data_IF_954457487775
#
_entry.id   IF_954457487775
#
_cell.length_a   1.000
_cell.length_b   1.000
_cell.length_c   1.000
_cell.angle_alpha   90.00
_cell.angle_beta   90.00
_cell.angle_gamma   90.00
#
_symmetry.space_group_name_H-M   'P 1'
#
loop_
_entity.id
_entity.type
_entity.pdbx_description
1 polymer ?
#
# COMPACT_ATOMS: atom_id res chain seq x y z
N UNK A 1 -24.84 92.72 3.59
CA UNK A 1 -25.96 91.86 4.31
C UNK A 1 -25.32 90.63 5.25
N UNK A 2 -25.27 91.13 6.44
CA UNK A 2 -24.49 91.07 7.65
C UNK A 2 -26.17 90.10 8.71
N UNK A 3 -25.77 88.42 9.02
CA UNK A 3 -26.27 88.55 9.66
C UNK A 3 -26.01 86.88 10.83
N UNK A 4 -25.38 87.33 12.05
CA UNK A 4 -25.14 86.19 12.94
C UNK A 4 -25.62 84.80 13.44
N UNK A 5 -24.93 83.73 13.62
CA UNK A 5 -25.26 82.97 15.17
C UNK A 5 -24.36 81.91 15.21
N UNK A 6 -23.74 81.60 16.21
CA UNK A 6 -23.99 80.97 17.31
C UNK A 6 -23.53 79.51 17.20
N UNK A 7 -22.95 79.40 17.88
CA UNK A 7 -22.49 77.78 18.88
C UNK A 7 -23.49 77.31 18.78
N UNK A 8 -23.57 75.44 19.05
CA UNK A 8 -22.70 74.63 20.13
C UNK A 8 -22.23 73.50 19.47
N UNK A 9 -21.18 72.70 19.64
CA UNK A 9 -21.07 71.14 20.37
C UNK A 9 -21.76 70.51 20.22
N UNK A 10 -21.92 68.96 19.93
CA UNK A 10 -22.46 67.72 19.36
C UNK A 10 -21.12 67.18 19.73
N UNK A 11 -20.98 66.59 20.93
CA UNK A 11 -20.36 65.20 21.25
C UNK A 11 -20.76 63.93 20.11
N UNK A 12 -19.71 63.01 19.80
CA UNK A 12 -20.29 62.03 18.85
C UNK A 12 -19.15 60.95 19.53
N UNK A 13 -20.05 59.99 19.97
CA UNK A 13 -19.36 58.78 20.86
C UNK A 13 -19.03 58.10 19.28
N UNK A 14 -17.61 57.77 19.89
CA UNK A 14 -17.07 56.21 19.18
C UNK A 14 -17.13 55.15 19.79
N UNK A 15 -18.35 54.22 19.71
CA UNK A 15 -18.71 53.01 20.12
C UNK A 15 -17.51 52.58 19.65
N UNK A 16 -16.06 51.64 20.48
CA UNK A 16 -15.38 50.43 20.16
C UNK A 16 -16.58 49.78 19.88
N UNK A 17 -16.59 48.91 18.75
CA UNK A 17 -16.88 47.43 18.17
C UNK A 17 -16.10 46.89 18.83
N UNK A 18 -15.94 46.21 20.51
CA UNK A 18 -15.95 44.82 20.50
C UNK A 18 -15.95 43.61 19.58
N UNK A 19 -14.85 43.31 18.36
CA UNK A 19 -14.95 42.18 17.89
C UNK A 19 -14.68 41.01 18.72
N UNK A 20 -15.65 39.98 18.96
CA UNK A 20 -15.52 39.23 19.77
C UNK A 20 -14.52 38.23 18.64
N UNK A 21 -12.82 38.13 18.94
CA UNK A 21 -12.40 37.16 18.92
C UNK A 21 -13.38 35.70 19.05
N UNK A 22 -13.80 35.19 17.94
CA UNK A 22 -13.98 33.71 17.36
C UNK A 22 -12.85 32.93 17.90
N UNK A 23 -12.83 31.92 18.48
CA UNK A 23 -11.42 30.94 18.50
C UNK A 23 -11.66 30.15 17.56
N UNK A 24 -10.32 30.57 16.29
CA UNK A 24 -10.28 29.64 15.72
C UNK A 24 -10.56 28.04 15.79
N UNK A 25 -11.54 27.53 15.56
CA UNK A 25 -12.29 26.57 15.68
C UNK A 25 -10.57 25.25 14.61
N UNK A 26 -9.88 25.30 15.45
CA UNK A 26 -9.07 24.02 14.45
C UNK A 26 -10.06 22.99 13.61
N UNK A 27 -9.68 23.14 12.62
CA UNK A 27 -10.54 21.61 11.24
C UNK A 27 -9.92 20.74 12.44
N UNK A 28 -10.36 19.57 11.89
CA UNK A 28 -10.47 17.97 12.52
C UNK A 28 -9.05 17.69 11.97
N UNK A 29 -8.28 17.30 13.24
CA UNK A 29 -6.73 16.65 12.92
C UNK A 29 -6.72 15.44 12.14
N UNK A 30 -6.88 15.46 11.01
CA UNK A 30 -6.79 14.51 10.29
C UNK A 30 -5.83 13.19 10.39
N UNK A 31 -4.92 13.48 11.53
CA UNK A 31 -4.29 12.42 12.42
C UNK A 31 -5.16 11.61 13.11
N UNK A 32 -6.34 11.53 13.45
CA UNK A 32 -7.04 11.15 14.80
C UNK A 32 -7.64 10.19 14.49
N UNK A 33 -8.19 10.51 13.39
CA UNK A 33 -9.05 9.13 12.02
C UNK A 33 -8.48 8.36 11.24
N UNK A 34 -7.20 8.45 11.17
CA UNK A 34 -6.88 7.38 10.16
C UNK A 34 -5.66 6.68 10.88
N UNK A 35 -5.30 7.06 12.01
CA UNK A 35 -3.97 5.97 12.69
C UNK A 35 -5.54 5.05 13.74
N UNK A 36 -6.62 5.43 14.03
CA UNK A 36 -7.98 4.61 14.15
C UNK A 36 -8.43 4.12 13.77
N UNK A 37 -8.44 3.89 12.31
CA UNK A 37 -9.00 3.42 10.97
C UNK A 37 -7.72 1.95 10.73
N UNK A 38 -6.59 1.85 10.79
CA UNK A 38 -5.83 0.76 11.24
C UNK A 38 -5.91 -0.11 12.47
N UNK A 39 -5.97 0.75 13.80
CA UNK A 39 -5.73 0.23 14.71
C UNK A 39 -7.26 -0.87 14.91
N UNK A 40 -8.23 -0.44 14.21
CA UNK A 40 -9.75 -1.11 14.07
C UNK A 40 -9.41 -2.72 13.30
N UNK A 41 -8.53 -2.25 12.29
CA UNK A 41 -8.18 -3.74 11.30
C UNK A 41 -7.19 -4.15 11.91
N UNK A 42 -6.84 -3.93 13.05
CA UNK A 42 -5.48 -4.84 13.45
C UNK A 42 -5.83 -6.29 14.50
N UNK A 43 -7.33 -5.83 14.95
CA UNK A 43 -8.24 -6.86 15.47
C UNK A 43 -9.02 -7.71 14.76
N UNK A 44 -9.18 -7.57 13.34
CA UNK A 44 -10.75 -8.34 12.54
C UNK A 44 -9.74 -9.40 12.85
N UNK A 45 -10.75 -10.61 12.51
CA UNK A 45 -10.91 -11.52 12.33
C UNK A 45 -11.84 -12.21 11.63
N UNK A 46 -11.23 -12.53 10.04
CA UNK A 46 -12.01 -12.61 8.86
C UNK A 46 -12.73 -13.77 8.95
N UNK A 47 -13.88 -13.52 8.44
CA UNK A 47 -14.68 -14.90 8.01
C UNK A 47 -13.76 -16.06 6.95
N UNK A 48 -14.73 -17.10 6.21
CA UNK A 48 -13.98 -17.54 5.05
C UNK A 48 -14.58 -17.07 4.08
N UNK A 49 -15.76 -16.42 4.13
CA UNK A 49 -15.91 -15.75 2.78
C UNK A 49 -15.54 -14.30 2.93
N UNK A 50 -15.14 -13.68 4.04
CA UNK A 50 -14.22 -12.09 4.09
C UNK A 50 -12.71 -12.79 3.47
N UNK A 51 -12.18 -13.83 3.83
CA UNK A 51 -10.70 -14.20 2.91
C UNK A 51 -11.13 -14.52 1.58
N UNK A 52 -12.15 -15.17 0.88
CA UNK A 52 -12.83 -15.20 -0.44
C UNK A 52 -12.56 -13.87 -0.83
N UNK A 53 -13.41 -12.59 -0.45
CA UNK A 53 -13.40 -11.24 -0.70
C UNK A 53 -12.37 -10.89 -0.67
N UNK A 54 -11.60 -10.89 0.36
CA UNK A 54 -9.77 -10.39 0.07
C UNK A 54 -9.19 -10.87 -0.60
N UNK A 55 -8.73 -11.93 -1.20
CA UNK A 55 -8.64 -12.75 -2.58
C UNK A 55 -8.63 -11.52 -3.87
N UNK A 56 -10.13 -11.42 -3.70
CA UNK A 56 -10.12 -10.97 -5.27
C UNK A 56 -9.77 -9.47 -4.87
N UNK A 57 -9.18 -8.84 -3.88
CA UNK A 57 -9.11 -7.68 -3.49
C UNK A 57 -7.51 -7.35 -3.58
N UNK A 58 -6.79 -8.52 -3.94
CA UNK A 58 -5.38 -9.49 -3.87
C UNK A 58 -4.53 -8.23 -2.83
N UNK A 59 -3.38 -7.96 -3.27
CA UNK A 59 -2.32 -7.02 -2.14
C UNK A 59 -3.00 -5.83 -1.24
N UNK A 60 -3.74 -5.65 -1.55
CA UNK A 60 -4.66 -4.51 -0.89
C UNK A 60 -5.29 -5.06 0.47
N UNK A 61 -5.50 -6.61 0.29
CA UNK A 61 -6.41 -6.64 1.71
C UNK A 61 -5.45 -7.07 2.37
N UNK A 62 -3.66 -7.14 2.21
CA UNK A 62 -3.18 -7.65 3.50
C UNK A 62 -3.45 -7.28 4.86
N UNK A 63 -3.17 -6.06 5.05
CA UNK A 63 -3.80 -5.34 6.19
C UNK A 63 -4.84 -5.90 7.37
N UNK A 64 -5.86 -6.65 6.76
CA UNK A 64 -7.10 -7.19 7.19
C UNK A 64 -7.01 -8.65 7.66
N UNK A 65 -5.88 -9.39 7.26
CA UNK A 65 -5.47 -10.79 7.80
C UNK A 65 -4.56 -10.75 8.72
N UNK A 66 -4.17 -9.83 9.80
CA UNK A 66 -3.00 -9.08 10.69
C UNK A 66 -3.72 -9.88 12.00
N UNK A 67 -4.82 -10.00 12.32
CA UNK A 67 -5.56 -11.22 13.61
C UNK A 67 -6.01 -12.18 13.54
N UNK A 68 -6.34 -12.56 12.16
CA UNK A 68 -6.50 -14.10 11.56
C UNK A 68 -5.89 -15.18 11.94
N UNK A 69 -5.64 -16.29 12.20
CA UNK A 69 -4.80 -17.19 12.33
C UNK A 69 -4.39 -17.83 11.03
N UNK A 70 -3.47 -18.17 10.33
CA UNK A 70 -2.14 -18.55 9.38
C UNK A 70 -3.31 -19.63 9.08
N UNK A 71 -3.66 -21.17 9.97
CA UNK A 71 -4.39 -21.78 9.47
C UNK A 71 -5.68 -21.34 9.05
N UNK A 72 -7.11 -20.09 9.90
CA UNK A 72 -7.73 -20.06 9.20
C UNK A 72 -8.27 -19.34 8.18
N UNK A 73 -6.79 -18.55 7.86
CA UNK A 73 -6.33 -17.74 6.76
C UNK A 73 -6.58 -18.72 5.31
N UNK A 74 -5.38 -19.75 5.79
CA UNK A 74 -5.51 -20.82 4.48
C UNK A 74 -6.53 -21.54 4.46
N UNK A 75 -7.54 -22.06 5.35
CA UNK A 75 -9.06 -22.87 5.26
C UNK A 75 -9.81 -21.96 4.59
N UNK A 76 -9.68 -20.80 4.62
CA UNK A 76 -10.65 -20.01 4.09
C UNK A 76 -9.86 -19.60 2.20
N UNK A 77 -8.51 -19.65 2.08
CA UNK A 77 -8.42 -19.57 0.80
C UNK A 77 -8.98 -21.10 -0.61
N UNK A 78 -8.64 -22.32 0.67
CA UNK A 78 -9.01 -23.27 0.00
C UNK A 78 -10.47 -23.67 -0.11
N UNK A 79 -11.66 -23.08 0.98
CA UNK A 79 -12.85 -22.93 0.68
C UNK A 79 -13.28 -21.90 -0.84
N UNK A 80 -12.41 -20.67 -0.63
CA UNK A 80 -12.11 -19.79 -2.03
C UNK A 80 -11.94 -20.12 -3.01
N UNK A 81 -11.27 -21.80 -3.12
CA UNK A 81 -10.55 -22.40 -4.55
C UNK A 81 -9.44 -21.84 -5.00
N UNK A 82 -8.72 -20.54 -4.13
CA UNK A 82 -7.76 -20.31 -4.37
C UNK A 82 -6.07 -21.18 -4.88
N UNK A 83 -5.68 -20.86 -6.30
CA UNK A 83 -4.80 -21.00 -6.94
C UNK A 83 -3.72 -22.11 -6.50
N UNK A 84 -3.06 -20.69 -5.42
CA UNK A 84 -1.71 -20.52 -4.25
C UNK A 84 -2.56 -20.15 -2.91
N UNK A 85 -2.44 -21.56 -2.17
CA UNK A 85 -2.84 -21.43 -0.73
C UNK A 85 -1.62 -20.69 -0.08
N UNK A 86 -1.87 -20.65 1.08
CA UNK A 86 -0.85 -20.29 1.89
C UNK A 86 0.08 -21.19 2.80
N UNK A 87 -0.28 -22.23 2.74
CA UNK A 87 0.52 -23.49 2.31
C UNK A 87 1.38 -23.97 1.42
N UNK A 88 1.07 -23.86 0.13
CA UNK A 88 1.57 -23.46 -0.70
C UNK A 88 2.84 -22.25 -0.90
N UNK A 89 2.78 -21.62 -0.42
CA UNK A 89 3.44 -20.17 0.29
C UNK A 89 4.54 -20.59 0.95
N UNK A 90 3.87 -20.94 2.01
CA UNK A 90 5.40 -21.45 3.12
C UNK A 90 6.01 -22.95 2.76
N UNK A 91 5.73 -23.65 1.79
CA UNK A 91 6.49 -24.71 2.02
C UNK A 91 7.36 -24.21 0.60
N UNK A 92 7.32 -23.90 -0.35
CA UNK A 92 8.20 -23.21 -1.23
C UNK A 92 9.14 -21.82 -1.08
N UNK A 93 8.61 -21.08 -0.20
CA UNK A 93 9.27 -20.09 -0.19
C UNK A 93 10.44 -20.14 0.95
N UNK A 94 9.69 -21.33 2.35
CA UNK A 94 10.48 -21.64 3.81
C UNK A 94 10.89 -23.02 3.88
N UNK A 95 10.34 -23.86 2.89
CA UNK A 95 10.38 -25.19 2.90
C UNK A 95 9.60 -26.06 4.50
N UNK A 96 9.16 -25.18 4.74
CA UNK A 96 8.22 -25.67 5.86
C UNK A 96 6.58 -25.50 5.72
N UNK A 97 5.61 -26.60 6.46
CA UNK A 97 4.12 -26.57 6.10
C UNK A 97 3.97 -26.03 7.32
N UNK A 98 2.42 -25.41 6.98
CA UNK A 98 1.98 -24.43 8.38
C UNK A 98 1.98 -25.66 9.45
N UNK A 99 1.58 -26.57 9.09
CA UNK A 99 1.54 -27.73 10.77
C UNK A 99 2.93 -27.94 10.76
N UNK A 100 4.06 -27.49 10.42
CA UNK A 100 5.17 -27.48 10.99
C UNK A 100 5.84 -26.01 11.76
N UNK A 101 5.31 -25.06 11.47
CA UNK A 101 5.54 -23.78 12.44
C UNK A 101 4.57 -23.28 13.56
N UNK A 102 5.00 -22.29 14.23
CA UNK A 102 4.28 -22.00 15.33
C UNK A 102 3.12 -21.17 14.80
N UNK A 103 1.88 -20.82 16.09
CA UNK A 103 1.22 -19.73 16.00
C UNK A 103 1.04 -18.64 14.84
N UNK A 104 2.55 -17.97 15.08
CA UNK A 104 2.93 -16.74 14.59
C UNK A 104 3.19 -16.85 13.32
N UNK A 105 3.33 -18.23 12.72
CA UNK A 105 4.24 -18.34 11.44
C UNK A 105 5.95 -18.47 11.05
N UNK A 106 6.16 -17.85 12.40
CA UNK A 106 7.96 -17.77 12.02
C UNK A 106 8.89 -18.87 11.95
N UNK A 107 9.80 -18.50 10.67
CA UNK A 107 10.71 -19.30 10.59
C UNK A 107 12.05 -19.16 10.91
N UNK A 108 12.44 -17.79 10.95
CA UNK A 108 13.57 -16.85 11.33
C UNK A 108 13.75 -16.21 9.85
N UNK A 109 12.98 -16.32 8.62
CA UNK A 109 13.40 -15.88 7.19
C UNK A 109 12.20 -14.98 6.89
N UNK A 110 12.26 -14.32 8.46
CA UNK A 110 11.34 -12.83 7.50
C UNK A 110 12.05 -12.09 6.39
N UNK A 111 12.10 -11.29 5.49
CA UNK A 111 12.86 -10.71 4.90
C UNK A 111 12.78 -8.78 5.29
N UNK A 112 13.79 -8.33 4.72
CA UNK A 112 13.72 -6.86 4.87
C UNK A 112 14.12 -5.41 3.92
N UNK A 113 14.25 -6.28 2.66
CA UNK A 113 14.47 -5.91 1.47
C UNK A 113 13.31 -6.35 0.59
N UNK A 114 12.85 -6.08 -0.78
CA UNK A 114 12.19 -5.98 -1.87
C UNK A 114 13.34 -7.00 -2.86
N UNK A 115 14.24 -7.13 -2.80
CA UNK A 115 15.22 -8.22 -3.39
C UNK A 115 14.64 -9.77 -2.87
N UNK A 116 15.14 -9.68 -1.53
CA UNK A 116 14.46 -10.95 -0.49
C UNK A 116 13.24 -11.38 -0.94
N UNK A 117 12.05 -10.47 -0.67
CA UNK A 117 11.14 -10.49 -0.79
C UNK A 117 10.36 -10.93 -2.61
N UNK A 118 11.23 -10.75 -3.42
CA UNK A 118 11.44 -11.08 -4.92
C UNK A 118 11.55 -12.43 -4.83
N UNK A 119 13.01 -12.89 -4.61
CA UNK A 119 13.54 -14.05 -4.69
C UNK A 119 12.42 -15.26 -3.61
N UNK A 120 11.72 -14.94 -2.68
CA UNK A 120 10.63 -15.66 -2.12
C UNK A 120 9.77 -15.83 -2.84
N UNK A 121 9.01 -14.75 -3.37
CA UNK A 121 7.91 -14.55 -4.12
C UNK A 121 8.33 -15.17 -5.48
N UNK A 122 9.15 -15.02 -6.11
CA UNK A 122 9.42 -16.02 -7.41
C UNK A 122 9.74 -17.73 -7.13
N UNK A 123 10.66 -18.20 -6.04
CA UNK A 123 10.04 -19.52 -5.45
C UNK A 123 8.70 -19.69 -5.92
N UNK A 124 7.43 -19.13 -4.48
CA UNK A 124 6.15 -19.77 -4.31
C UNK A 124 5.64 -19.61 -6.30
N UNK A 125 6.28 -18.77 -6.93
CA UNK A 125 5.47 -18.53 -8.11
C UNK A 125 6.25 -19.97 -9.54
N UNK A 126 7.36 -20.34 -9.17
CA UNK A 126 8.15 -21.18 -10.05
C UNK A 126 7.53 -22.67 -9.52
N UNK A 127 7.17 -22.78 -8.03
CA UNK A 127 6.58 -23.98 -7.98
C UNK A 127 5.48 -24.38 -8.59
N UNK A 128 4.08 -23.35 -8.87
CA UNK A 128 2.79 -22.96 -8.97
C UNK A 128 3.40 -23.12 -10.79
N UNK A 129 4.07 -23.47 -11.76
CA UNK A 129 4.55 -23.53 -12.65
C UNK A 129 4.09 -22.32 -13.73
N UNK A 130 4.17 -21.33 -12.63
CA UNK A 130 4.48 -19.75 -13.31
C UNK A 130 5.49 -19.38 -14.91
N UNK A 131 5.48 -19.42 -15.80
CA UNK A 131 6.17 -18.99 -17.00
C UNK A 131 7.47 -18.03 -16.48
N UNK A 132 8.39 -17.83 -16.62
CA UNK A 132 9.25 -16.53 -16.40
C UNK A 132 9.46 -15.90 -14.67
N UNK A 133 9.23 -16.73 -13.73
CA UNK A 133 9.06 -16.63 -12.55
C UNK A 133 10.12 -15.43 -11.92
N UNK A 134 11.07 -15.25 -12.48
CA UNK A 134 12.37 -14.73 -12.28
C UNK A 134 11.85 -13.57 -12.57
N UNK A 135 10.93 -13.08 -13.79
CA UNK A 135 10.25 -11.43 -13.95
C UNK A 135 9.49 -10.88 -13.50
N UNK A 136 8.98 -11.50 -12.21
CA UNK A 136 7.68 -11.20 -11.46
C UNK A 136 8.97 -10.78 -10.15
N UNK A 137 8.49 -9.40 -9.75
CA UNK A 137 9.22 -8.64 -8.62
C UNK A 137 8.22 -7.99 -7.83
N UNK A 138 8.47 -7.82 -6.43
CA UNK A 138 8.05 -7.34 -5.14
C UNK A 138 8.42 -6.01 -5.04
N UNK A 139 7.88 -5.12 -5.68
CA UNK A 139 8.08 -3.66 -5.57
C UNK A 139 7.93 -2.99 -4.37
N UNK A 140 8.75 -1.41 -4.02
CA UNK A 140 7.89 -0.40 -3.10
C UNK A 140 8.70 0.59 -2.94
N UNK A 141 7.71 1.52 -2.82
CA UNK A 141 8.40 3.25 -2.60
C UNK A 141 8.03 3.45 -1.58
N UNK A 142 9.04 3.89 -0.91
CA UNK A 142 9.38 3.98 0.93
C UNK A 142 9.47 5.38 1.03
N UNK A 143 9.27 6.56 0.34
CA UNK A 143 8.77 7.76 0.14
C UNK A 143 8.04 8.29 1.91
N UNK A 144 6.91 8.13 1.79
CA UNK A 144 5.75 7.71 2.58
C UNK A 144 6.39 6.86 3.80
N UNK A 145 7.11 6.36 4.25
CA UNK A 145 7.60 5.40 5.35
C UNK A 145 7.18 6.45 6.72
N UNK A 146 8.00 7.44 6.76
CA UNK A 146 7.82 8.26 7.75
C UNK A 146 6.67 8.32 8.08
N UNK A 147 5.60 8.58 7.73
CA UNK A 147 3.92 9.15 7.42
C UNK A 147 3.30 7.90 7.70
N UNK A 148 4.05 6.41 8.17
CA UNK A 148 4.00 5.29 8.49
C UNK A 148 2.93 4.37 7.33
N UNK A 149 3.53 4.90 6.01
CA UNK A 149 2.80 3.89 4.81
C UNK A 149 4.07 3.57 3.64
N UNK A 150 3.98 2.80 2.86
CA UNK A 150 4.62 1.78 1.86
C UNK A 150 3.49 1.70 0.52
N UNK A 151 4.00 2.01 -0.34
CA UNK A 151 3.22 1.92 -2.26
C UNK A 151 3.94 0.42 -2.66
N UNK A 152 3.50 -0.83 -2.04
CA UNK A 152 3.51 -2.04 -3.21
C UNK A 152 3.06 -1.93 -4.56
N UNK A 153 3.93 -2.65 -5.05
CA UNK A 153 3.19 -3.31 -6.36
C UNK A 153 3.87 -4.74 -6.62
N UNK A 154 3.40 -5.45 -7.38
CA UNK A 154 3.48 -6.72 -7.90
C UNK A 154 3.65 -6.30 -9.72
N UNK A 155 4.87 -6.55 -10.22
CA UNK A 155 5.10 -6.02 -11.60
C UNK A 155 5.80 -7.29 -12.07
N UNK A 156 5.64 -7.16 -13.56
CA UNK A 156 6.63 -8.06 -14.57
C UNK A 156 7.23 -7.46 -15.31
N UNK A 157 8.67 -7.77 -14.81
CA UNK A 157 9.60 -6.85 -15.75
C UNK A 157 10.64 -8.07 -16.15
N UNK A 158 10.88 -7.88 -17.95
CA UNK A 158 11.78 -8.89 -18.39
C UNK A 158 12.96 -8.60 -18.89
N UNK A 159 13.62 -7.52 -17.49
CA UNK A 159 14.71 -7.05 -17.84
C UNK A 159 15.84 -7.34 -16.51
N UNK A 160 17.22 -7.82 -16.57
CA UNK A 160 17.81 -7.79 -15.71
C UNK A 160 18.58 -6.15 -15.44
N UNK A 161 18.34 -5.59 -15.95
CA UNK A 161 18.94 -4.11 -16.04
C UNK A 161 18.07 -3.10 -16.72
N UNK A 162 17.80 -1.77 -16.10
CA UNK A 162 16.91 -0.41 -16.75
C UNK A 162 18.21 0.52 -16.80
N UNK A 163 17.63 1.61 -18.00
CA UNK A 163 18.15 2.61 -17.74
C UNK A 163 16.95 3.42 -18.31
N UNK A 164 16.55 4.80 -17.17
CA UNK A 164 15.38 5.12 -16.54
C UNK A 164 15.46 6.55 -16.29
N UNK A 165 14.84 7.38 -16.62
CA UNK A 165 14.40 8.96 -15.87
C UNK A 165 14.20 8.83 -14.59
N UNK A 166 14.95 9.23 -13.48
CA UNK A 166 15.33 9.30 -12.11
C UNK A 166 13.44 10.04 -12.05
N UNK A 167 12.36 9.10 -11.50
CA UNK A 167 10.95 9.86 -11.58
C UNK A 167 10.94 10.73 -10.10
N UNK A 168 11.90 11.00 -9.29
CA UNK A 168 11.94 12.02 -8.18
C UNK A 168 12.39 13.69 -8.44
N UNK A 169 13.36 13.39 -10.03
CA UNK A 169 13.51 14.75 -9.78
C UNK A 169 13.36 14.95 -11.44
N UNK A 170 12.61 13.90 -12.17
CA UNK A 170 12.26 14.02 -13.59
C UNK A 170 13.64 14.01 -14.65
N UNK A 171 14.87 14.33 -14.23
CA UNK A 171 15.89 14.81 -15.24
C UNK A 171 17.10 14.10 -15.45
N UNK A 172 17.22 13.62 -13.83
CA UNK A 172 18.84 12.61 -13.86
C UNK A 172 18.43 11.31 -14.63
N UNK A 173 19.26 10.78 -15.64
CA UNK A 173 19.20 9.35 -16.36
C UNK A 173 20.09 8.41 -15.43
N UNK A 174 19.50 7.23 -14.96
CA UNK A 174 20.08 6.42 -14.05
C UNK A 174 20.16 5.05 -14.71
N UNK A 175 21.09 4.17 -14.47
CA UNK A 175 21.09 2.76 -14.66
C UNK A 175 21.20 2.11 -13.33
N UNK A 176 20.09 0.62 -13.22
CA UNK A 176 19.77 0.09 -12.49
C UNK A 176 19.97 -1.36 -12.95
N UNK A 177 20.66 -2.18 -11.98
CA UNK A 177 20.89 -3.91 -12.31
C UNK A 177 19.90 -4.43 -10.66
N UNK A 178 19.65 -5.73 -11.06
CA UNK A 178 18.79 -6.69 -10.20
C UNK A 178 19.51 -6.09 -8.61
N UNK A 179 20.95 -6.00 -8.52
CA UNK A 179 22.11 -5.92 -7.74
C UNK A 179 21.53 -4.37 -6.75
N UNK A 180 21.12 -3.59 -7.54
CA UNK A 180 20.84 -2.10 -6.71
C UNK A 180 19.25 -2.18 -6.52
N UNK A 181 19.34 -1.71 -5.09
CA UNK A 181 18.41 -1.65 -4.55
C UNK A 181 17.29 -0.60 -5.22
N UNK A 182 17.50 0.53 -6.02
CA UNK A 182 16.35 0.64 -6.81
C UNK A 182 15.59 0.17 -8.13
N UNK A 183 16.38 -0.97 -8.13
CA UNK A 183 16.07 -1.69 -9.34
C UNK A 183 14.63 -2.12 -8.82
N UNK A 184 14.31 -2.70 -7.52
CA UNK A 184 13.13 -3.19 -6.70
C UNK A 184 11.77 -1.65 -6.49
N UNK A 185 12.12 -0.76 -7.37
CA UNK A 185 11.00 0.22 -7.58
C UNK A 185 10.44 0.05 -9.30
N UNK A 186 8.86 0.33 -9.20
CA UNK A 186 8.43 -0.09 -10.72
C UNK A 186 9.28 1.20 -11.47
N UNK A 187 9.06 0.86 -12.80
CA UNK A 187 9.15 2.23 -13.94
C UNK A 187 8.21 1.42 -14.90
N UNK A 188 7.67 2.73 -15.89
CA UNK A 188 7.08 2.79 -16.29
C UNK A 188 7.67 2.49 -17.77
N UNK A 189 8.42 3.23 -18.14
CA UNK A 189 9.52 3.20 -19.54
C UNK A 189 10.84 3.64 -19.28
N UNK A 190 11.47 3.07 -19.83
CA UNK A 190 13.06 3.61 -20.18
C UNK A 190 12.70 5.01 -20.96
N UNK A 191 14.29 5.19 -20.81
CA UNK A 191 14.63 6.78 -21.78
C UNK A 191 14.89 7.04 -23.21
N UNK A 192 13.99 5.81 -23.87
CA UNK A 192 13.53 5.98 -25.09
C UNK A 192 12.01 6.10 -25.03
N UNK A 193 11.10 5.77 -24.04
CA UNK A 193 9.84 5.66 -24.07
C UNK A 193 9.31 4.29 -23.97
N UNK A 194 10.29 3.42 -24.20
CA UNK A 194 9.85 1.68 -23.76
C UNK A 194 8.93 1.19 -23.04
N UNK A 195 7.56 0.84 -22.62
CA UNK A 195 7.38 -0.20 -21.20
C UNK A 195 8.36 -0.61 -21.24
N UNK A 196 8.57 -0.08 -19.53
CA UNK A 196 9.44 -1.51 -18.89
C UNK A 196 8.55 -2.71 -17.88
N UNK A 197 7.77 -1.75 -17.15
CA UNK A 197 6.75 -3.01 -16.05
C UNK A 197 5.51 -2.98 -16.41
N UNK A 198 5.09 -4.42 -16.21
CA UNK A 198 3.56 -4.67 -16.20
C UNK A 198 3.46 -4.27 -15.10
N UNK A 199 1.85 -4.02 -14.71
CA UNK A 199 1.69 -4.08 -12.90
C UNK A 199 0.92 -4.69 -12.76
N UNK A 200 0.72 -5.63 -11.52
CA UNK A 200 -0.28 -6.99 -12.29
C UNK A 200 -1.37 -6.80 -10.76
N UNK A 201 -0.52 -5.88 -9.41
CA UNK A 201 -1.34 -5.56 -8.46
C UNK A 201 -0.27 -4.73 -7.58
N UNK A 202 -1.51 -3.88 -6.75
CA UNK A 202 -0.58 -2.95 -6.00
C UNK A 202 -1.23 -2.31 -4.62
N UNK A 203 -1.02 -2.02 -3.78
CA UNK A 203 -1.61 -1.77 -2.63
C UNK A 203 -0.28 -0.49 -1.94
N UNK A 204 -1.14 0.27 -1.09
CA UNK A 204 -0.84 1.65 -0.15
C UNK A 204 -1.18 0.87 0.99
N UNK A 205 0.06 0.41 1.68
CA UNK A 205 -0.19 -0.32 2.94
C UNK A 205 0.26 0.18 4.06
N UNK A 206 0.19 0.11 5.23
CA UNK A 206 0.50 0.91 6.87
C UNK A 206 2.32 -0.16 6.52
N UNK A 207 3.10 0.64 7.38
CA UNK A 207 4.62 0.12 7.29
C UNK A 207 4.59 -1.01 8.16
N UNK A 208 3.33 -1.32 9.40
CA UNK A 208 3.64 -2.21 9.98
C UNK A 208 2.82 -3.53 9.56
N UNK A 209 1.82 -3.13 8.23
CA UNK A 209 1.25 -3.95 7.80
C UNK A 209 2.15 -5.37 7.08
N UNK A 210 3.35 -5.40 7.10
CA UNK A 210 3.95 -6.42 6.15
C UNK A 210 5.75 -6.91 7.38
N UNK A 211 5.72 -6.47 8.51
CA UNK A 211 6.49 -6.34 9.18
C UNK A 211 6.54 -8.15 9.67
N UNK A 212 5.87 -9.36 10.03
CA UNK A 212 5.66 -10.22 10.18
C UNK A 212 6.07 -11.16 9.23
N UNK A 213 6.43 -12.42 9.38
CA UNK A 213 6.75 -12.92 9.00
C UNK A 213 5.34 -13.67 7.74
N UNK A 214 4.63 -14.09 8.79
CA UNK A 214 3.04 -14.11 8.51
C UNK A 214 2.35 -13.38 7.40
N UNK A 215 2.61 -11.75 7.65
CA UNK A 215 2.38 -10.67 7.12
C UNK A 215 2.71 -10.65 5.69
N UNK A 216 3.94 -11.11 5.24
CA UNK A 216 4.85 -11.13 4.35
C UNK A 216 4.53 -12.73 3.13
N UNK A 217 3.81 -13.57 4.35
CA UNK A 217 3.46 -14.92 3.52
C UNK A 217 2.10 -14.39 2.70
N UNK A 218 1.51 -13.96 3.32
CA UNK A 218 0.06 -13.40 3.23
C UNK A 218 0.02 -12.59 2.18
N UNK A 219 0.64 -11.70 1.82
CA UNK A 219 1.44 -10.61 0.88
C UNK A 219 1.48 -11.46 -0.35
N UNK A 220 2.95 -12.64 -0.22
CA UNK A 220 3.06 -13.20 -1.17
C UNK A 220 2.09 -14.31 -2.15
N UNK A 221 1.12 -14.50 -1.39
CA UNK A 221 0.19 -15.74 -1.00
C UNK A 221 -1.30 -14.50 -2.21
N UNK A 222 -1.09 -13.60 -1.94
CA UNK A 222 -2.37 -12.41 -2.84
C UNK A 222 -1.71 -12.25 -3.96
N UNK A 223 -0.18 -12.11 -4.00
CA UNK A 223 0.33 -11.41 -5.00
C UNK A 223 0.56 -12.47 -5.85
N UNK A 224 0.75 -13.71 -5.81
CA UNK A 224 0.65 -14.75 -6.46
C UNK A 224 -0.56 -15.85 -7.62
N UNK A 225 -1.99 -15.19 -6.63
CA UNK A 225 -3.26 -15.64 -6.88
C UNK A 225 -3.50 -14.48 -8.15
N UNK A 226 -3.12 -12.93 -7.49
CA UNK A 226 -2.86 -12.31 -8.88
C UNK A 226 -2.36 -12.37 -10.27
N UNK A 227 -1.22 -12.99 -10.13
CA UNK A 227 -0.97 -13.22 -11.60
C UNK A 227 -1.37 -14.78 -12.34
N UNK A 228 -1.54 -15.55 -11.07
CA UNK A 228 -2.02 -16.60 -11.62
C UNK A 228 -3.73 -16.13 -12.42
N UNK A 229 -4.37 -15.52 -11.49
CA UNK A 229 -5.46 -14.51 -12.38
C UNK A 229 -5.39 -13.81 -13.57
N UNK A 230 -4.21 -13.30 -13.70
CA UNK A 230 -3.71 -12.61 -14.74
C UNK A 230 -4.30 -11.60 -14.49
N UNK A 231 -4.71 -10.88 -13.29
CA UNK A 231 -4.73 -9.48 -12.97
C UNK A 231 -3.39 -8.16 -13.70
N UNK A 232 -4.37 -7.15 -14.29
CA UNK A 232 -3.36 -6.03 -14.45
C UNK A 232 -4.22 -4.93 -14.60
N UNK A 233 -3.14 -3.74 -13.46
CA UNK A 233 -3.55 -2.76 -13.14
C UNK A 233 -3.08 -1.63 -13.74
N UNK A 234 -3.39 -0.89 -14.70
CA UNK A 234 -3.07 0.30 -15.15
C UNK A 234 -3.43 1.52 -14.71
N UNK A 235 -4.52 1.51 -13.15
CA UNK A 235 -4.37 2.53 -12.51
C UNK A 235 -3.23 3.01 -11.69
N UNK A 236 -1.96 2.06 -11.80
CA UNK A 236 -1.13 2.09 -10.64
C UNK A 236 0.04 3.07 -10.83
N UNK A 237 0.19 3.67 -12.29
CA UNK A 237 1.05 5.19 -12.96
C UNK A 237 0.40 6.29 -12.34
N UNK A 238 -1.01 6.77 -12.30
CA UNK A 238 -1.60 7.72 -11.65
C UNK A 238 -1.29 7.22 -10.05
N UNK A 239 -1.67 6.17 -9.77
CA UNK A 239 -1.22 6.07 -8.31
C UNK A 239 0.40 6.52 -7.48
N UNK A 240 1.44 6.05 -8.46
CA UNK A 240 2.75 6.52 -8.01
C UNK A 240 3.11 8.12 -8.33
N UNK A 241 2.16 8.69 -9.36
CA UNK A 241 2.51 10.07 -8.98
C UNK A 241 1.89 10.72 -8.05
N UNK A 242 0.58 10.36 -7.74
CA UNK A 242 0.42 11.04 -6.46
C UNK A 242 0.99 10.78 -5.24
N UNK A 243 1.11 9.76 -5.27
CA UNK A 243 2.05 8.91 -3.76
C UNK A 243 2.94 10.05 -3.98
N UNK A 244 4.46 10.08 -4.77
CA UNK A 244 5.38 10.81 -4.89
C UNK A 244 4.92 12.48 -4.65
N UNK A 245 3.80 12.56 -5.24
CA UNK A 245 2.90 14.17 -4.91
C UNK A 245 2.69 14.67 -3.55
N UNK A 246 2.46 13.13 -2.50
CA UNK A 246 2.50 13.27 -1.09
C UNK A 246 1.37 12.70 -1.11
N UNK A 247 0.26 12.47 -1.68
CA UNK A 247 -0.93 12.09 -1.52
C UNK A 247 -1.34 10.76 -1.13
N UNK A 248 -0.21 10.62 -0.41
CA UNK A 248 -0.43 8.68 0.08
C UNK A 248 -1.99 8.91 1.22
N UNK A 249 -1.99 9.56 2.07
CA UNK A 249 -3.18 9.38 3.07
C UNK A 249 -4.30 9.43 1.94
N UNK A 250 -4.85 10.20 1.02
CA UNK A 250 -6.10 9.68 -0.10
C UNK A 250 -6.22 8.81 -0.43
N UNK A 251 -4.72 7.85 -1.00
CA UNK A 251 -4.34 6.69 -1.68
C UNK A 251 -5.26 6.00 -0.76
N UNK A 252 -4.50 5.59 -0.12
CA UNK A 252 -4.98 4.65 1.37
C UNK A 252 -6.20 4.57 1.82
N UNK A 253 -6.76 5.73 2.09
CA UNK A 253 -8.38 5.76 2.62
C UNK A 253 -9.52 5.50 1.54
N UNK A 254 -9.13 5.31 0.02
CA UNK A 254 -9.48 4.90 -0.89
C UNK A 254 -9.88 3.65 -1.17
N UNK A 255 -8.76 3.38 -1.10
CA UNK A 255 -7.93 1.93 -1.41
C UNK A 255 -8.84 1.00 0.08
N UNK A 256 -8.59 1.39 1.44
CA UNK A 256 -9.39 0.83 2.24
C UNK A 256 -10.72 0.94 2.21
N UNK A 257 -11.31 2.14 2.04
CA UNK A 257 -12.94 2.10 1.84
C UNK A 257 -13.69 1.17 0.88
N UNK A 258 -12.56 0.96 -0.15
CA UNK A 258 -13.10 -0.65 -1.25
C UNK A 258 -12.76 -1.78 -0.95
N UNK A 259 -11.96 -1.93 0.30
CA UNK A 259 -11.49 -2.87 0.72
C UNK A 259 -12.74 -3.65 1.76
N UNK A 260 -12.41 -2.21 2.55
CA UNK A 260 -13.69 -2.73 3.74
C UNK A 260 -14.99 -2.61 2.71
N UNK A 261 -15.79 -2.50 2.10
CA UNK A 261 -16.94 -2.69 1.20
C UNK A 261 -17.17 -3.94 0.42
N UNK A 262 -16.08 -4.57 0.15
CA UNK A 262 -16.15 -6.18 -0.52
C UNK A 262 -15.91 -7.05 0.77
N UNK A 263 -15.15 -6.89 1.43
CA UNK A 263 -14.96 -7.48 2.60
C UNK A 263 -16.57 -7.21 4.07
N UNK A 264 -17.41 -6.28 3.79
CA UNK A 264 -18.39 -6.38 3.76
C UNK A 264 -18.63 -5.84 5.83
N UNK A 265 -17.17 -4.97 6.12
CA UNK A 265 -16.76 -4.50 7.45
C UNK A 265 -17.54 -3.10 7.30
#
# INVERSE_FOLDING_TARGET
MVKNKLFPLIFVFIFGLFSCATPQQGGPDSGHGFSSMFLGIGHLVLSPLQIAAGLLEGVAAVPYYAATSLKDINDGLIKAQAKVTLNDTYESAYGKRLDQVGPDGNTGEAFRRMKNASEYYQKVLKQYGVKDAQHYILTSIDTANKDGFTLFAVVYRPYDSIEVIDKYDGKTIRKFSKDDRLFYEPYKQDINGQSLDTVIDWAGAPVDGYKTQKQQAVLMTLAANSVVEGKKRTDYWDVEKRWIAGEFKDIVQNQSKKVEQALGI
#
